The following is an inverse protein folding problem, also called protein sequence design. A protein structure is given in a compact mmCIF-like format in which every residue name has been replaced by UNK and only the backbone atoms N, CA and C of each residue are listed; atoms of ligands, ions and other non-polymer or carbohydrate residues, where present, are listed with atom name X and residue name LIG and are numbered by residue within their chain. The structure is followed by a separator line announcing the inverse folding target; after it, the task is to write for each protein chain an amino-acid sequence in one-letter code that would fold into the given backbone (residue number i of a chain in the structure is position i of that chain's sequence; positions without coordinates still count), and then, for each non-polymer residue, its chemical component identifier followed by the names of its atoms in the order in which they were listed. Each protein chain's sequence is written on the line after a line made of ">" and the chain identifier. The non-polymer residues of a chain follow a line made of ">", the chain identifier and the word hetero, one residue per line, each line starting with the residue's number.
data_IF_919317693857
#
_entry.id   IF_919317693857
#
_cell.length_a   1.000
_cell.length_b   1.000
_cell.length_c   1.000
_cell.angle_alpha   90.00
_cell.angle_beta   90.00
_cell.angle_gamma   90.00
#
_symmetry.space_group_name_H-M   'P 1'
#
loop_
_entity.id
_entity.type
_entity.pdbx_description
1 polymer ?
#
# COMPACT_ATOMS: atom_id res chain seq x y z
N UNK A 1 -4.82 27.51 -16.20
CA UNK A 1 -5.52 25.90 -16.79
C UNK A 1 -6.40 24.95 -16.57
N UNK A 2 -7.36 24.77 -17.22
CA UNK A 2 -8.85 24.09 -16.67
C UNK A 2 -9.30 24.86 -15.49
N UNK A 3 -9.79 26.37 -15.63
CA UNK A 3 -10.12 27.06 -14.39
C UNK A 3 -8.32 26.50 -13.17
N UNK A 4 -7.57 26.33 -13.21
CA UNK A 4 -6.94 25.80 -11.81
C UNK A 4 -7.82 24.19 -11.47
N UNK A 5 -7.72 22.76 -11.56
CA UNK A 5 -8.29 22.00 -11.77
C UNK A 5 -10.11 21.58 -10.75
N UNK A 6 -10.49 23.00 -10.89
CA UNK A 6 -12.24 23.39 -10.61
C UNK A 6 -12.56 22.97 -9.68
N UNK A 7 -11.58 23.29 -8.51
CA UNK A 7 -10.94 23.68 -8.30
C UNK A 7 -9.40 22.79 -8.32
N UNK A 8 -9.67 21.84 -7.41
CA UNK A 8 -9.28 20.23 -7.21
C UNK A 8 -9.66 19.41 -7.00
N UNK A 9 -10.89 19.24 -7.61
CA UNK A 9 -12.38 18.12 -7.51
C UNK A 9 -12.74 19.25 -5.72
N UNK A 10 -13.57 20.04 -6.12
CA UNK A 10 -14.17 21.34 -5.45
C UNK A 10 -13.77 20.69 -3.53
N UNK A 11 -12.24 20.74 -3.62
CA UNK A 11 -11.64 20.70 -2.36
C UNK A 11 -11.79 19.07 -1.66
N UNK A 12 -11.66 18.13 -2.68
CA UNK A 12 -12.03 16.80 -2.11
C UNK A 12 -13.51 16.62 -1.17
N UNK A 13 -14.51 16.16 -2.38
CA UNK A 13 -15.83 16.45 -2.74
C UNK A 13 -16.67 15.68 -0.82
N UNK A 14 -17.18 17.03 -0.79
CA UNK A 14 -18.08 17.10 0.89
C UNK A 14 -19.06 15.66 1.59
N UNK A 15 -18.87 14.45 1.09
CA UNK A 15 -20.57 14.16 0.59
C UNK A 15 -20.50 14.43 -0.67
N UNK A 16 -21.44 13.68 -1.42
CA UNK A 16 -22.04 13.65 -2.52
C UNK A 16 -21.48 14.86 -3.95
N UNK A 17 -21.11 13.82 -5.44
CA UNK A 17 -21.44 14.57 -6.77
C UNK A 17 -20.72 15.12 -6.92
N UNK A 18 -19.30 15.23 -7.10
CA UNK A 18 -18.18 15.83 -8.10
C UNK A 18 -17.75 14.53 -9.41
N UNK A 19 -17.92 14.79 -10.49
CA UNK A 19 -17.40 13.87 -11.62
C UNK A 19 -16.33 13.18 -10.81
N UNK A 20 -15.84 11.65 -11.43
CA UNK A 20 -14.51 11.32 -11.13
C UNK A 20 -13.61 12.02 -12.26
N UNK A 21 -12.34 11.65 -11.45
CA UNK A 21 -10.92 11.98 -11.90
C UNK A 21 -11.32 12.17 -14.15
N UNK A 22 -11.43 10.79 -13.99
CA UNK A 22 -11.80 10.09 -15.06
C UNK A 22 -12.94 11.06 -16.21
N UNK A 23 -14.19 11.69 -15.47
CA UNK A 23 -15.09 12.76 -16.14
C UNK A 23 -14.67 13.67 -16.60
N UNK A 24 -13.11 14.35 -15.67
CA UNK A 24 -12.99 15.86 -15.61
C UNK A 24 -11.75 15.39 -17.07
N UNK A 25 -11.81 14.49 -17.82
CA UNK A 25 -10.56 13.83 -18.43
C UNK A 25 -8.80 13.93 -17.97
N UNK A 26 -8.82 13.73 -16.65
CA UNK A 26 -7.56 13.62 -16.20
C UNK A 26 -7.09 11.83 -16.65
N UNK A 27 -5.98 12.03 -17.05
CA UNK A 27 -6.05 10.78 -17.32
C UNK A 27 -4.19 9.99 -17.20
N UNK A 28 -4.06 10.87 -16.35
CA UNK A 28 -1.79 11.03 -15.97
C UNK A 28 -1.66 12.15 -15.10
N UNK A 29 -0.60 11.62 -14.35
CA UNK A 29 -0.37 12.06 -12.80
C UNK A 29 0.42 13.26 -13.59
N UNK A 30 0.65 13.96 -14.65
CA UNK A 30 1.26 15.16 -14.97
C UNK A 30 0.21 16.15 -14.69
N UNK A 31 -1.10 15.76 -15.47
CA UNK A 31 -2.32 16.63 -15.45
C UNK A 31 -2.72 16.89 -13.85
N UNK A 32 -2.40 16.43 -12.96
CA UNK A 32 -2.64 16.70 -11.41
C UNK A 32 -1.16 17.85 -10.98
N UNK A 33 -0.04 17.40 -11.45
CA UNK A 33 1.11 18.01 -11.40
C UNK A 33 1.10 19.32 -12.14
N UNK A 34 0.39 19.26 -12.51
CA UNK A 34 0.37 20.52 -13.54
C UNK A 34 -1.00 21.71 -12.85
N UNK A 35 -1.04 21.55 -11.30
CA UNK A 35 -1.84 22.46 -10.37
C UNK A 35 -0.77 23.03 -9.82
N UNK A 36 -0.96 24.60 -9.47
CA UNK A 36 0.24 24.82 -8.70
C UNK A 36 -0.29 25.44 -7.42
N UNK A 37 -0.16 25.68 -6.27
CA UNK A 37 -0.27 26.00 -5.27
C UNK A 37 -0.77 27.84 -5.20
N UNK A 38 0.18 28.56 -5.91
CA UNK A 38 0.39 29.70 -6.65
C UNK A 38 -1.24 30.30 -7.11
N UNK A 39 -1.82 29.00 -7.70
CA UNK A 39 -3.07 29.32 -8.95
C UNK A 39 -4.69 29.54 -8.08
N UNK A 40 -4.22 28.66 -6.82
CA UNK A 40 -5.35 28.73 -5.74
C UNK A 40 -5.53 29.64 -5.00
N UNK A 41 -4.31 30.51 -4.53
CA UNK A 41 -4.39 31.23 -3.40
C UNK A 41 -5.18 32.58 -3.64
N UNK A 42 -5.04 32.99 -4.94
CA UNK A 42 -5.82 33.98 -5.60
C UNK A 42 -7.38 33.55 -5.72
N UNK A 43 -7.53 32.73 -6.69
CA UNK A 43 -9.26 32.10 -6.36
C UNK A 43 -9.73 31.89 -6.01
N UNK A 44 -9.23 31.43 -4.30
CA UNK A 44 -9.90 30.70 -3.40
C UNK A 44 -9.93 31.67 -1.88
N UNK A 45 -9.35 32.69 -1.91
CA UNK A 45 -8.50 33.74 -0.74
C UNK A 45 -8.25 32.95 0.30
N UNK A 46 -7.29 32.18 0.01
CA UNK A 46 -6.89 31.04 1.52
C UNK A 46 -5.28 31.57 1.39
N UNK A 47 -5.04 30.92 2.54
CA UNK A 47 -3.62 31.12 2.73
C UNK A 47 -2.41 30.31 1.92
N UNK A 48 -1.12 30.59 2.03
CA UNK A 48 -0.53 29.71 0.78
C UNK A 48 -0.37 28.10 1.08
N UNK A 49 -0.17 27.73 2.20
CA UNK A 49 -0.21 26.62 3.15
C UNK A 49 -1.26 26.10 3.00
N UNK A 50 -2.57 26.12 3.46
CA UNK A 50 -3.87 25.98 2.92
C UNK A 50 -3.88 25.33 1.22
N UNK A 51 -3.46 26.32 0.53
CA UNK A 51 -3.45 25.97 -0.90
C UNK A 51 -2.76 24.36 -0.93
N UNK A 52 -1.38 24.97 -0.50
CA UNK A 52 -1.02 23.77 -0.58
C UNK A 52 -1.48 22.01 0.22
N UNK A 53 -1.99 21.81 0.71
CA UNK A 53 -2.32 21.27 1.60
C UNK A 53 -3.40 20.62 0.66
N UNK A 54 -3.96 21.20 0.18
CA UNK A 54 -4.94 20.71 -0.62
C UNK A 54 -4.69 20.10 -2.09
N UNK A 55 -3.20 20.63 -2.32
CA UNK A 55 -2.78 20.16 -3.89
C UNK A 55 -2.18 18.70 -3.22
N UNK A 56 -1.41 18.77 -1.80
CA UNK A 56 -1.10 17.29 -1.91
C UNK A 56 -2.13 16.33 -1.58
N UNK A 57 -3.13 17.00 -0.80
CA UNK A 57 -4.27 15.85 -0.58
C UNK A 57 -4.84 15.41 -1.78
N UNK A 58 -5.40 16.07 -3.00
CA UNK A 58 -5.70 15.60 -4.42
C UNK A 58 -4.82 14.43 -4.92
N UNK A 59 -3.46 14.94 -4.82
CA UNK A 59 -2.65 13.96 -5.63
C UNK A 59 -2.20 12.93 -5.15
N UNK A 60 -2.76 12.85 -3.81
CA UNK A 60 -2.79 11.47 -2.80
C UNK A 60 -3.85 10.94 -3.26
N UNK A 61 -5.15 11.66 -3.24
CA UNK A 61 -6.65 10.98 -3.79
C UNK A 61 -6.43 10.37 -5.73
N UNK A 62 -6.07 11.21 -6.46
CA UNK A 62 -6.23 10.53 -7.77
C UNK A 62 -4.66 9.50 -7.26
N UNK A 63 -3.58 9.71 -7.03
CA UNK A 63 -3.07 8.49 -6.92
C UNK A 63 -3.49 7.06 -6.49
N UNK A 64 -4.46 7.51 -5.92
CA UNK A 64 -4.78 6.08 -5.25
C UNK A 64 -6.13 5.70 -5.66
N UNK A 65 -7.11 6.55 -6.82
CA UNK A 65 -7.96 6.18 -7.19
C UNK A 65 -7.46 5.22 -9.31
N UNK A 66 -5.86 5.21 -9.39
CA UNK A 66 -5.23 5.29 -10.33
C UNK A 66 -4.33 3.99 -9.96
N UNK A 67 -4.23 4.06 -8.81
CA UNK A 67 -3.71 2.63 -8.22
C UNK A 67 -5.01 1.30 -8.12
N UNK A 68 -5.79 1.89 -7.42
CA UNK A 68 -6.80 0.69 -7.45
C UNK A 68 -7.44 0.43 -8.72
N UNK A 69 -7.54 1.66 -9.19
CA UNK A 69 -8.14 1.35 -11.12
C UNK A 69 -6.84 -0.05 -11.37
N UNK A 70 -5.90 -0.43 -11.39
CA UNK A 70 -4.78 -0.35 -12.07
C UNK A 70 -5.11 -1.75 -11.32
N UNK A 71 -4.61 -2.07 -10.09
CA UNK A 71 -5.07 -3.14 -9.00
C UNK A 71 -6.50 -4.10 -9.69
N UNK A 72 -7.59 -3.38 -9.46
CA UNK A 72 -8.75 -4.00 -9.85
C UNK A 72 -8.98 -4.28 -10.92
N UNK A 73 -8.57 -3.55 -12.28
CA UNK A 73 -8.40 -3.96 -13.38
C UNK A 73 -7.28 -4.75 -14.02
N UNK A 74 -6.23 -5.10 -13.33
CA UNK A 74 -5.06 -6.18 -13.76
C UNK A 74 -5.81 -7.32 -13.02
N UNK A 75 -6.60 -7.27 -11.37
CA UNK A 75 -7.35 -8.29 -10.48
C UNK A 75 -7.67 -9.24 -11.58
N UNK A 76 -8.94 -9.14 -12.29
CA UNK A 76 -9.70 -10.46 -12.95
C UNK A 76 -8.06 -11.12 -13.96
N UNK A 77 -7.56 -10.61 -14.70
CA UNK A 77 -6.32 -11.20 -15.35
C UNK A 77 -5.54 -12.01 -14.07
N UNK A 78 -5.28 -11.46 -12.92
CA UNK A 78 -4.54 -11.67 -11.63
C UNK A 78 -5.20 -13.20 -11.13
N UNK A 79 -6.05 -13.13 -11.27
CA UNK A 79 -7.10 -14.05 -10.41
C UNK A 79 -6.58 -15.75 -11.18
N UNK A 80 -6.41 -16.02 -12.56
CA UNK A 80 -6.37 -16.62 -12.82
C UNK A 80 -4.66 -17.09 -12.54
N UNK A 81 -4.21 -16.22 -12.51
CA UNK A 81 -2.50 -16.08 -12.03
C UNK A 81 -2.67 -16.12 -10.23
N UNK A 82 -3.38 -16.25 -9.63
CA UNK A 82 -3.43 -16.50 -8.20
C UNK A 82 -4.13 -17.80 -7.82
N UNK A 83 -4.67 -18.17 -8.67
CA UNK A 83 -5.47 -19.68 -8.31
C UNK A 83 -4.95 -20.54 -7.48
N UNK A 84 -5.05 -21.88 -6.88
CA UNK A 84 -4.60 -22.16 -5.94
C UNK A 84 -3.14 -23.13 -6.22
N UNK A 85 -2.82 -23.37 -7.73
CA UNK A 85 -1.58 -24.02 -7.92
C UNK A 85 -0.63 -22.58 -7.69
N UNK A 86 -1.04 -21.49 -8.21
CA UNK A 86 0.04 -20.24 -8.30
C UNK A 86 0.20 -20.07 -6.68
N UNK A 87 -0.80 -19.84 -5.96
CA UNK A 87 -0.64 -20.22 -4.46
C UNK A 87 0.73 -20.74 -4.12
N UNK A 88 0.32 -22.22 -4.28
CA UNK A 88 1.53 -23.03 -3.99
C UNK A 88 2.96 -22.48 -3.89
N UNK A 89 2.88 -21.81 -5.38
CA UNK A 89 4.20 -21.57 -6.78
C UNK A 89 4.85 -20.63 -5.39
N UNK A 90 4.05 -19.82 -5.16
CA UNK A 90 3.94 -18.60 -3.94
C UNK A 90 4.93 -19.23 -2.74
N UNK A 91 4.03 -20.00 -2.01
CA UNK A 91 4.63 -20.67 -0.73
C UNK A 91 6.12 -21.78 -1.18
N UNK A 92 6.30 -22.42 -2.47
CA UNK A 92 7.32 -22.79 -2.21
C UNK A 92 8.29 -21.58 -2.36
N UNK A 93 8.29 -20.53 -3.00
CA UNK A 93 9.31 -19.75 -3.45
C UNK A 93 9.80 -18.33 -2.22
N UNK A 94 8.55 -18.48 -1.39
CA UNK A 94 8.63 -18.02 0.00
C UNK A 94 9.82 -18.35 0.99
N UNK A 95 9.25 -20.03 1.10
CA UNK A 95 10.18 -20.81 1.59
C UNK A 95 11.97 -21.36 1.26
N UNK A 96 11.98 -21.12 -0.31
CA UNK A 96 13.31 -21.34 -0.66
C UNK A 96 13.91 -20.33 -0.33
N UNK A 97 13.46 -19.09 -0.63
CA UNK A 97 14.00 -17.74 -0.36
C UNK A 97 14.33 -16.95 0.97
N UNK A 98 13.00 -17.38 1.93
CA UNK A 98 13.21 -17.02 3.36
C UNK A 98 13.02 -18.11 3.98
N UNK A 99 13.72 -18.98 4.45
CA UNK A 99 13.47 -20.36 5.00
C UNK A 99 13.12 -20.56 6.84
N UNK A 100 13.58 -18.70 7.14
CA UNK A 100 13.10 -18.22 8.60
C UNK A 100 11.58 -18.14 8.67
N UNK A 101 10.86 -18.08 7.70
CA UNK A 101 9.35 -18.16 8.10
C UNK A 101 8.81 -18.94 8.08
N UNK A 102 9.98 -20.26 7.26
CA UNK A 102 9.13 -22.01 7.67
C UNK A 102 8.37 -22.18 8.94
N UNK A 103 9.08 -22.09 10.31
CA UNK A 103 8.54 -21.86 11.64
C UNK A 103 6.92 -21.88 11.69
N UNK A 104 6.54 -20.59 10.83
CA UNK A 104 5.36 -19.97 11.22
C UNK A 104 4.24 -20.71 10.37
N UNK A 105 4.54 -21.21 9.11
CA UNK A 105 3.40 -22.58 8.92
C UNK A 105 3.61 -24.22 9.30
N UNK A 106 4.65 -24.27 10.13
CA UNK A 106 4.84 -25.70 10.75
C UNK A 106 3.35 -26.71 11.56
N UNK A 107 2.04 -25.76 11.78
CA UNK A 107 0.97 -26.70 12.06
C UNK A 107 -0.05 -25.93 10.37
N UNK A 108 0.28 -25.52 9.63
CA UNK A 108 -0.81 -24.95 8.84
C UNK A 108 -0.92 -26.06 7.89
N UNK A 109 -1.93 -26.44 7.35
CA UNK A 109 -2.76 -27.24 6.43
C UNK A 109 -2.47 -25.93 5.07
N UNK A 110 -1.57 -26.07 4.01
CA UNK A 110 -0.79 -25.45 3.33
C UNK A 110 -2.09 -25.63 2.36
N UNK A 111 -2.80 -26.54 1.71
CA UNK A 111 -3.85 -25.95 0.57
C UNK A 111 -4.97 -25.31 1.39
N UNK A 112 -5.38 -25.15 2.78
CA UNK A 112 -6.32 -24.49 3.37
C UNK A 112 -5.54 -23.02 3.30
N UNK A 113 -4.52 -22.69 3.61
CA UNK A 113 -3.44 -21.85 3.66
C UNK A 113 -3.43 -21.07 2.36
N UNK A 114 -3.49 -21.64 1.52
CA UNK A 114 -3.07 -20.95 0.15
C UNK A 114 -4.41 -20.35 -0.21
N UNK A 115 -5.47 -21.10 -0.23
CA UNK A 115 -7.04 -20.64 -0.25
C UNK A 115 -7.44 -19.60 0.66
N UNK A 116 -6.87 -19.31 1.78
CA UNK A 116 -6.83 -18.13 2.56
C UNK A 116 -6.17 -16.87 2.04
N UNK A 117 -4.72 -17.30 1.64
CA UNK A 117 -3.85 -16.13 1.22
C UNK A 117 -4.91 -15.64 0.09
N UNK A 118 -5.07 -16.78 -1.10
CA UNK A 118 -6.15 -15.75 -2.70
C UNK A 118 -6.80 -15.14 -1.73
N UNK A 119 -8.01 -15.88 -1.02
CA UNK A 119 -9.28 -15.40 -0.64
C UNK A 119 -9.26 -13.60 0.34
N UNK A 120 -7.95 -13.46 1.22
CA UNK A 120 -7.35 -12.49 1.71
C UNK A 120 -7.46 -11.08 0.89
N UNK A 121 -6.19 -11.79 -0.35
CA UNK A 121 -6.34 -10.80 -1.46
C UNK A 121 -7.02 -10.03 -2.51
N UNK A 122 -8.03 -11.37 -2.82
CA UNK A 122 -9.29 -10.93 -3.30
C UNK A 122 -10.52 -10.34 -2.65
N UNK A 123 -10.12 -10.45 -1.08
CA UNK A 123 -11.09 -9.41 -0.37
C UNK A 123 -10.52 -8.08 -0.20
N UNK A 124 -9.33 -8.15 -0.34
CA UNK A 124 -8.65 -6.73 -0.01
C UNK A 124 -8.67 -5.96 -1.18
N UNK A 125 -8.47 -6.01 -2.30
CA UNK A 125 -8.91 -5.56 -3.74
C UNK A 125 -10.16 -5.28 -3.98
N UNK A 126 -11.21 -6.29 -3.42
CA UNK A 126 -12.29 -5.79 -3.35
C UNK A 126 -12.88 -4.35 -2.89
N UNK A 127 -11.80 -4.48 -1.44
CA UNK A 127 -12.64 -3.49 -0.59
C UNK A 127 -11.56 -2.05 -0.71
N UNK A 128 -10.96 -2.11 -1.70
CA UNK A 128 -9.94 -0.52 -2.19
C UNK A 128 -11.61 0.36 -2.53
N UNK A 129 -12.46 -0.13 -2.60
CA UNK A 129 -13.57 0.73 -2.81
C UNK A 129 -14.25 1.10 -1.15
N UNK A 130 -13.70 0.32 -0.43
CA UNK A 130 -14.48 0.92 1.09
C UNK A 130 -12.93 0.83 2.52
N UNK A 131 -12.23 1.51 2.13
CA UNK A 131 -10.92 1.44 2.55
C UNK A 131 -11.18 1.20 4.13
N UNK A 132 -12.53 2.28 4.60
CA UNK A 132 -13.40 2.92 5.90
C UNK A 132 -12.90 1.50 6.40
N UNK A 133 -14.25 0.70 6.12
CA UNK A 133 -14.13 -0.66 6.93
C UNK A 133 -13.13 -1.69 6.40
N UNK A 134 -11.91 -1.89 5.53
CA UNK A 134 -11.00 -2.49 5.61
C UNK A 134 -10.17 -2.23 6.62
N UNK A 135 -9.81 -1.24 7.12
CA UNK A 135 -8.50 -0.92 7.93
C UNK A 135 -8.92 -1.67 9.58
N UNK A 136 -10.03 -1.62 10.00
CA UNK A 136 -10.24 -2.44 11.11
C UNK A 136 -10.18 -3.58 10.77
N UNK A 137 -10.56 -4.40 10.09
CA UNK A 137 -10.16 -5.61 9.38
C UNK A 137 -8.87 -6.41 9.35
N UNK A 138 -8.02 -5.24 8.87
CA UNK A 138 -6.79 -5.51 8.58
C UNK A 138 -6.03 -5.45 9.98
N UNK A 139 -6.53 -4.32 10.49
CA UNK A 139 -6.36 -4.13 12.10
C UNK A 139 -6.33 -5.23 13.21
N UNK A 140 -7.65 -6.07 13.09
CA UNK A 140 -7.60 -7.33 13.54
C UNK A 140 -6.58 -8.42 13.56
N UNK A 141 -6.88 -8.67 11.96
CA UNK A 141 -5.66 -9.51 11.09
C UNK A 141 -4.03 -9.12 11.59
N UNK A 142 -4.02 -7.93 11.64
CA UNK A 142 -2.76 -7.90 11.75
C UNK A 142 -2.42 -7.67 13.73
N UNK A 143 -2.85 -7.55 13.88
CA UNK A 143 -2.90 -8.41 15.79
C UNK A 143 -2.98 -9.81 15.96
N UNK A 144 -3.86 -10.37 15.46
CA UNK A 144 -3.85 -12.01 14.99
C UNK A 144 -2.24 -12.71 15.11
N UNK A 145 -2.56 -11.90 13.87
CA UNK A 145 -1.04 -12.26 13.25
C UNK A 145 0.26 -12.23 14.31
N UNK A 146 0.10 -10.99 14.74
CA UNK A 146 1.53 -10.98 16.19
C UNK A 146 0.97 -11.87 16.99
N UNK A 147 0.07 -11.79 17.73
CA UNK A 147 -0.32 -12.38 19.14
C UNK A 147 -0.35 -13.98 18.70
N UNK A 148 -0.69 -14.66 17.89
CA UNK A 148 -1.12 -16.42 17.68
C UNK A 148 -0.23 -16.73 16.81
N UNK A 149 0.31 -16.02 15.58
CA UNK A 149 1.41 -16.53 14.87
C UNK A 149 2.71 -15.82 14.86
N UNK A 150 3.02 -14.82 16.08
CA UNK A 150 4.18 -14.49 16.09
C UNK A 150 4.92 -14.27 14.96
N UNK A 151 4.36 -13.70 13.58
CA UNK A 151 4.63 -12.79 12.42
C UNK A 151 4.78 -11.64 12.71
N UNK A 152 5.90 -11.10 12.81
CA UNK A 152 6.67 -9.80 13.00
C UNK A 152 6.68 -9.27 11.89
N UNK A 153 6.98 -7.54 12.08
CA UNK A 153 6.87 -6.53 10.83
C UNK A 153 7.70 -7.24 9.56
N UNK A 154 9.17 -7.90 9.96
CA UNK A 154 10.06 -8.52 8.94
C UNK A 154 9.72 -9.39 7.70
N UNK A 155 8.47 -9.70 8.58
CA UNK A 155 7.92 -11.22 8.17
C UNK A 155 6.95 -10.37 6.57
N UNK A 156 6.80 -9.49 6.80
CA UNK A 156 5.66 -9.02 5.76
C UNK A 156 6.58 -8.49 4.46
N UNK A 157 7.85 -8.08 4.54
CA UNK A 157 9.14 -7.82 3.85
C UNK A 157 8.82 -8.89 2.65
N UNK A 158 9.17 -10.19 2.99
CA UNK A 158 9.61 -11.34 2.51
C UNK A 158 8.32 -11.81 1.45
N UNK A 159 7.05 -11.89 2.51
CA UNK A 159 5.49 -11.87 1.49
C UNK A 159 5.22 -11.35 0.57
N UNK A 160 5.98 -9.55 0.80
CA UNK A 160 5.38 -9.26 -0.51
C UNK A 160 6.35 -9.17 -1.40
N UNK A 161 7.83 -9.29 -1.40
CA UNK A 161 8.82 -9.49 -2.16
C UNK A 161 8.39 -10.89 -2.92
N UNK A 162 7.54 -12.00 -3.07
CA UNK A 162 7.33 -12.82 -3.31
C UNK A 162 6.10 -13.27 -3.53
N UNK A 163 4.84 -12.35 -3.45
CA UNK A 163 3.71 -12.19 -3.57
C UNK A 163 3.83 -11.01 -5.28
N UNK A 164 4.53 -9.83 -5.04
CA UNK A 164 4.66 -9.17 -6.48
C UNK A 164 5.65 -10.37 -7.51
N UNK A 165 6.66 -11.07 -6.99
CA UNK A 165 7.24 -12.19 -8.20
C UNK A 165 6.06 -12.46 -8.82
N UNK A 166 4.82 -13.31 -7.73
CA UNK A 166 3.90 -14.25 -8.53
C UNK A 166 3.12 -13.40 -9.35
N UNK A 167 2.36 -12.00 -9.10
CA UNK A 167 1.58 -11.09 -10.08
C UNK A 167 2.48 -10.77 -11.10
N UNK A 168 3.80 -10.91 -11.35
CA UNK A 168 4.51 -10.53 -12.20
C UNK A 168 4.18 -11.42 -13.24
N UNK A 169 4.67 -12.53 -12.32
CA UNK A 169 5.32 -13.88 -13.13
C UNK A 169 3.70 -14.26 -14.54
N UNK A 170 2.29 -14.20 -13.14
CA UNK A 170 1.25 -14.63 -13.54
C UNK A 170 0.27 -13.15 -14.55
N UNK A 171 0.71 -12.27 -14.22
CA UNK A 171 0.19 -10.69 -15.17
C UNK A 171 1.09 -11.11 -16.66
N UNK A 172 2.20 -11.18 -16.57
CA UNK A 172 2.94 -11.25 -17.69
C UNK A 172 3.16 -10.09 -18.78
N UNK A 173 2.96 -9.89 -19.82
CA UNK A 173 3.03 -8.87 -20.52
C UNK A 173 2.31 -7.36 -19.73
N UNK A 174 1.10 -7.90 -18.94
CA UNK A 174 0.01 -6.56 -17.90
C UNK A 174 0.69 -6.45 -17.52
N UNK A 175 2.14 -6.79 -16.57
CA UNK A 175 2.87 -6.13 -15.81
C UNK A 175 3.86 -5.29 -15.92
N UNK A 176 2.96 -4.12 -16.53
CA UNK A 176 3.61 -2.93 -16.26
C UNK A 176 4.29 -2.14 -15.12
N UNK A 177 5.08 -0.92 -15.44
CA UNK A 177 5.44 -0.48 -14.37
C UNK A 177 4.62 0.05 -13.48
N UNK A 178 3.33 1.24 -14.07
CA UNK A 178 2.30 1.04 -13.64
C UNK A 178 1.44 0.01 -12.92
N UNK A 179 1.24 -0.71 -12.76
CA UNK A 179 0.57 -2.09 -12.42
C UNK A 179 1.75 -2.33 -11.33
N UNK A 180 2.95 -2.21 -11.66
CA UNK A 180 3.74 -2.41 -10.77
C UNK A 180 3.84 -1.75 -9.17
N UNK A 181 4.07 -0.44 -9.76
CA UNK A 181 3.66 0.32 -8.49
C UNK A 181 2.06 0.39 -8.02
N UNK A 182 1.48 0.16 -8.89
CA UNK A 182 0.32 0.37 -7.80
C UNK A 182 -0.19 -1.31 -6.96
N UNK A 183 0.51 -2.64 -7.44
CA UNK A 183 0.34 -3.36 -6.58
C UNK A 183 1.24 -3.54 -5.23
N UNK A 184 2.18 -2.52 -4.98
CA UNK A 184 3.70 -2.23 -4.73
C UNK A 184 2.96 -1.84 -3.64
N UNK A 185 2.39 -0.44 -4.38
CA UNK A 185 1.28 0.71 -3.18
C UNK A 185 0.33 -0.01 -2.11
N UNK A 186 -0.63 -0.78 -2.95
CA UNK A 186 -1.28 -1.66 -2.47
C UNK A 186 -0.48 -2.58 -1.29
N UNK A 187 -0.21 -3.29 -1.39
CA UNK A 187 0.70 -4.38 -0.85
C UNK A 187 0.84 -3.42 0.86
N UNK A 188 2.29 -2.28 0.21
CA UNK A 188 2.77 -1.84 1.33
C UNK A 188 1.90 -1.32 2.42
N UNK A 189 0.19 -0.90 2.19
CA UNK A 189 -0.59 -0.72 2.97
C UNK A 189 -1.57 -1.40 3.66
N UNK A 190 -1.09 -2.41 3.25
CA UNK A 190 -1.43 -3.80 3.86
C UNK A 190 -0.37 -4.21 4.77
N UNK A 191 0.50 -4.57 4.47
CA UNK A 191 1.27 -4.77 5.31
C UNK A 191 2.09 -3.77 6.56
N UNK A 192 1.73 -2.29 6.09
CA UNK A 192 2.11 -1.71 7.18
C UNK A 192 1.13 -1.41 8.36
N UNK A 193 -0.50 -1.33 7.69
CA UNK A 193 -1.12 -1.43 8.88
C UNK A 193 -1.42 -2.37 9.94
N UNK A 194 -1.30 -3.36 8.84
CA UNK A 194 -1.29 -4.76 9.93
C UNK A 194 0.27 -4.92 10.90
N UNK A 195 1.52 -4.81 10.16
CA UNK A 195 2.51 -4.47 10.76
C UNK A 195 2.48 -3.58 12.16
N UNK A 196 1.83 -2.38 11.94
CA UNK A 196 1.79 -1.16 13.21
C UNK A 196 0.45 -2.06 14.55
N UNK A 197 -0.76 -2.21 13.51
CA UNK A 197 -1.56 -2.94 14.48
C UNK A 197 -1.17 -4.54 15.50
N UNK A 198 0.08 -4.76 14.73
CA UNK A 198 0.83 -6.00 15.28
C UNK A 198 1.67 -5.57 16.41
N UNK A 199 2.60 -4.78 16.31
CA UNK A 199 3.53 -4.38 16.95
C UNK A 199 2.81 -3.48 18.53
N UNK A 200 1.62 -2.44 18.23
CA UNK A 200 1.21 -2.42 19.15
C UNK A 200 0.22 -3.06 19.87
N UNK A 201 -0.23 -4.40 19.54
CA UNK A 201 -0.89 -5.44 20.61
C UNK A 201 0.27 -6.29 21.24
N UNK A 202 1.77 -6.31 20.72
CA UNK A 202 2.59 -6.92 21.33
C UNK A 202 3.15 -5.82 22.57
N UNK A 203 3.40 -4.59 22.23
CA UNK A 203 3.69 -3.36 23.12
C UNK A 203 2.41 -3.42 24.28
N UNK A 204 1.34 -3.63 24.03
CA UNK A 204 0.21 -3.72 25.25
C UNK A 204 0.36 -5.23 25.84
N UNK A 205 0.50 -5.98 25.40
CA UNK A 205 0.42 -7.26 25.66
C UNK A 205 1.53 -7.69 26.91
N UNK A 206 3.09 -6.96 26.48
CA UNK A 206 4.19 -7.05 26.87
C UNK A 206 4.23 -5.95 28.56
N UNK A 207 2.90 -5.32 28.19
CA UNK A 207 3.21 -4.55 29.82
C UNK A 207 3.65 -2.56 29.72
N UNK A 208 4.08 -2.48 28.13
CA UNK A 208 5.05 -1.37 28.27
C UNK A 208 4.01 -0.49 27.94
N UNK A 209 3.95 0.56 28.80
CA UNK A 209 2.91 1.78 28.91
C UNK A 209 4.02 2.86 28.43
N UNK A 210 4.48 3.39 27.22
CA UNK A 210 5.25 3.92 26.85
C UNK A 210 4.98 5.19 27.11
N UNK A 211 4.97 6.09 27.87
CA UNK A 211 4.76 7.58 27.92
C UNK A 211 5.01 8.15 26.90
N UNK A 212 4.11 9.20 26.57
CA UNK A 212 3.88 10.03 25.35
C UNK A 212 5.22 10.81 25.09
N UNK A 213 5.69 10.71 25.88
CA UNK A 213 7.40 11.45 25.99
C UNK A 213 8.42 10.58 25.15
N UNK A 214 8.58 9.39 25.80
CA UNK A 214 8.94 8.04 25.09
C UNK A 214 8.02 7.58 24.02
N UNK A 215 7.20 8.14 23.36
CA UNK A 215 6.80 7.76 22.21
C UNK A 215 7.21 8.68 21.12
N UNK A 216 7.00 9.96 21.68
CA UNK A 216 8.13 11.20 20.86
C UNK A 216 9.39 10.84 20.56
N UNK A 217 10.06 10.70 21.33
CA UNK A 217 11.54 10.43 21.23
C UNK A 217 11.98 8.82 20.52
N UNK A 218 11.24 7.78 20.79
CA UNK A 218 11.13 6.82 19.83
C UNK A 218 10.81 7.53 18.35
N UNK A 219 9.93 8.17 18.00
CA UNK A 219 9.43 8.67 16.42
C UNK A 219 10.36 9.55 16.54
N UNK A 220 11.14 10.21 16.84
CA UNK A 220 11.74 11.51 16.39
C UNK A 220 13.21 10.39 15.92
N UNK A 221 13.49 9.64 16.92
CA UNK A 221 14.85 9.20 17.02
C UNK A 221 14.65 7.84 15.49
N UNK A 222 13.53 7.15 15.49
CA UNK A 222 13.42 6.75 14.58
C UNK A 222 13.33 6.84 13.28
N UNK A 223 12.57 8.14 13.53
CA UNK A 223 12.70 9.25 12.19
C UNK A 223 13.47 9.83 11.68
N UNK A 224 14.82 10.76 12.52
CA UNK A 224 16.16 10.60 12.21
C UNK A 224 16.97 10.05 11.91
N UNK A 225 16.56 8.65 12.12
CA UNK A 225 17.57 7.64 11.40
C UNK A 225 17.16 6.87 9.84
N UNK A 226 15.85 6.97 9.51
CA UNK A 226 15.11 7.25 8.62
C UNK A 226 15.25 8.06 7.77
N UNK A 227 15.38 9.26 7.98
CA UNK A 227 15.27 10.46 7.11
C UNK A 227 16.30 10.28 6.34
N UNK A 228 17.62 9.98 6.36
CA UNK A 228 19.09 10.37 5.31
C UNK A 228 18.68 8.91 4.44
N UNK A 229 18.08 8.28 5.11
CA UNK A 229 17.88 6.63 4.53
C UNK A 229 16.75 6.43 3.20
N UNK A 230 15.80 7.59 3.48
CA UNK A 230 14.66 7.88 2.93
C UNK A 230 14.48 7.73 1.86
N UNK A 231 15.20 8.63 1.09
CA UNK A 231 15.59 9.20 -0.07
C UNK A 231 16.59 8.31 -0.96
N UNK A 232 17.46 7.66 -0.25
CA UNK A 232 18.88 7.26 -0.80
C UNK A 232 17.92 5.49 -0.84
N UNK A 233 16.97 4.86 -0.05
CA UNK A 233 16.63 3.44 0.16
C UNK A 233 15.94 3.60 -0.84
N UNK A 234 14.93 4.52 -1.46
CA UNK A 234 14.11 4.87 -2.48
C UNK A 234 14.48 4.19 -3.94
N UNK A 235 16.16 5.07 -4.07
CA UNK A 235 16.79 5.04 -5.27
C UNK A 235 17.53 3.81 -5.60
N UNK A 236 18.01 3.15 -3.95
CA UNK A 236 18.61 1.95 -4.30
C UNK A 236 17.42 0.51 -4.30
N UNK A 237 16.62 0.76 -3.73
CA UNK A 237 15.54 -0.12 -4.49
C UNK A 237 14.87 -0.48 -5.78
N UNK A 238 14.74 1.44 -6.59
CA UNK A 238 14.65 1.47 -8.13
C UNK A 238 15.85 0.70 -8.53
N UNK A 239 17.39 1.22 -8.11
CA UNK A 239 18.07 0.70 -8.87
C UNK A 239 18.34 -1.57 -8.45
N UNK A 240 18.18 -1.80 -7.67
CA UNK A 240 18.09 -3.03 -7.75
C UNK A 240 16.95 -3.54 -8.34
N UNK A 241 15.94 -2.93 -8.75
CA UNK A 241 14.93 -3.00 -9.56
C UNK A 241 15.32 -2.99 -11.16
N UNK A 242 16.50 -2.36 -11.65
CA UNK A 242 17.07 -2.05 -12.88
C UNK A 242 18.24 -3.01 -13.01
N UNK A 243 19.31 -3.21 -12.38
CA UNK A 243 20.25 -3.87 -12.16
C UNK A 243 20.56 -5.24 -13.01
N UNK A 244 18.97 -5.95 -12.38
CA UNK A 244 18.73 -7.49 -12.94
C UNK A 244 18.85 -8.43 -13.95
N UNK A 245 18.97 -7.20 -15.61
CA UNK A 245 18.58 -7.45 -16.16
C UNK A 245 19.61 -7.39 -17.27
N UNK A 246 21.02 -7.69 -16.82
CA UNK A 246 22.65 -7.70 -17.86
C UNK A 246 23.13 -9.22 -17.30
#
# INVERSE_FOLDING_TARGET
>A
STMGLKQLLKACNKEALAPSFEDLGLSSVEDVSMCEASDLVGDLNISKEEAEAIVSKAKEQFLFEKRKAAVQGTWKAAEDALGVEATKLFYSKLFEKYPSVIPLFENADMDAQAEKLYKTVHLAVKYLDDVENLLPVLTEMGQKHALEYNCLREHYDAVGEILLWTLKTGLGDAWTDEVAEAWTWVYGVIATTMGDAGDAAIAERDGKDLSNAQKVVIIKDTWAKVEPIAEHATKIFYKMLREKDE
#
